data_IF_993703040991
#
_entry.id   IF_993703040991
#
_cell.length_a   1.000
_cell.length_b   1.000
_cell.length_c   1.000
_cell.angle_alpha   90.00
_cell.angle_beta   90.00
_cell.angle_gamma   90.00
#
_symmetry.space_group_name_H-M   'P 1'
#
loop_
_entity.id
_entity.type
_entity.pdbx_description
1 polymer ?
#
# COMPACT_ATOMS: atom_id res chain seq x y z
N UNK A 1 -0.14 -30.58 4.79
CA UNK A 1 -0.46 -29.18 5.13
C UNK A 1 1.09 -27.88 4.36
N UNK A 2 2.01 -28.16 5.40
CA UNK A 2 3.09 -26.80 5.24
C UNK A 2 3.59 -27.03 3.85
N UNK A 3 3.70 -27.59 3.38
CA UNK A 3 4.28 -27.36 2.02
C UNK A 3 3.12 -26.79 0.99
N UNK A 4 1.68 -26.59 0.93
CA UNK A 4 0.91 -25.95 0.55
C UNK A 4 0.83 -24.37 0.99
N UNK A 5 0.78 -24.13 2.31
CA UNK A 5 1.44 -23.00 2.82
C UNK A 5 2.58 -22.32 2.08
N UNK A 6 3.81 -22.62 2.03
CA UNK A 6 4.92 -22.65 1.50
C UNK A 6 4.77 -22.49 -0.04
N UNK A 7 3.62 -23.06 -0.95
CA UNK A 7 3.85 -22.99 -2.52
C UNK A 7 2.79 -21.83 -2.23
N UNK A 8 1.62 -21.40 -1.63
CA UNK A 8 1.16 -20.04 -1.59
C UNK A 8 1.76 -19.10 -1.33
N UNK A 9 2.61 -18.74 -0.49
CA UNK A 9 3.30 -17.63 0.23
C UNK A 9 3.96 -17.30 -1.04
N UNK A 10 4.70 -18.24 -2.03
CA UNK A 10 5.58 -17.90 -2.79
C UNK A 10 4.50 -17.74 -4.20
N UNK A 11 3.51 -18.10 -3.76
CA UNK A 11 2.96 -17.25 -5.96
C UNK A 11 2.57 -16.38 -5.22
N UNK A 12 2.31 -15.67 -3.58
CA UNK A 12 2.00 -14.36 -3.28
C UNK A 12 3.50 -13.13 -3.36
N UNK A 13 4.59 -14.21 -3.22
CA UNK A 13 5.70 -12.79 -3.24
C UNK A 13 5.60 -12.37 -4.94
N UNK A 14 5.41 -13.73 -5.30
CA UNK A 14 6.33 -13.73 -7.21
C UNK A 14 5.02 -12.68 -7.29
N UNK A 15 4.07 -12.24 -7.00
CA UNK A 15 2.51 -11.80 -7.18
C UNK A 15 2.88 -10.04 -7.02
N UNK A 16 3.39 -10.30 -5.83
CA UNK A 16 4.04 -8.91 -5.11
C UNK A 16 5.31 -8.18 -5.83
N UNK A 17 6.17 -9.04 -6.46
CA UNK A 17 7.10 -9.01 -7.77
C UNK A 17 6.61 -8.10 -8.97
N UNK A 18 5.82 -8.99 -9.52
CA UNK A 18 5.14 -8.42 -10.50
C UNK A 18 4.72 -6.68 -10.29
N UNK A 19 3.67 -6.50 -9.35
CA UNK A 19 3.40 -5.46 -9.27
C UNK A 19 4.26 -4.28 -8.81
N UNK A 20 5.38 -4.90 -8.25
CA UNK A 20 6.55 -3.64 -7.87
C UNK A 20 7.58 -3.27 -9.16
N UNK A 21 7.34 -4.43 -10.01
CA UNK A 21 7.98 -3.99 -11.65
C UNK A 21 6.97 -2.75 -12.29
N UNK A 22 5.55 -3.02 -12.03
CA UNK A 22 4.99 -2.37 -13.02
C UNK A 22 4.79 -0.88 -12.11
N UNK A 23 5.09 -0.80 -10.83
CA UNK A 23 5.28 0.65 -9.99
C UNK A 23 6.43 1.58 -10.47
N UNK A 24 7.29 0.74 -10.22
CA UNK A 24 8.62 1.08 -10.74
C UNK A 24 9.41 1.48 -11.79
N UNK A 25 8.32 0.85 -13.01
CA UNK A 25 8.68 1.08 -14.47
C UNK A 25 8.10 2.45 -14.68
N UNK A 26 8.67 3.52 -15.52
CA UNK A 26 8.46 5.01 -15.76
C UNK A 26 8.02 4.59 -16.78
N UNK A 27 7.76 3.82 -17.81
CA UNK A 27 7.10 3.32 -18.74
C UNK A 27 5.53 3.68 -18.75
N UNK A 28 5.39 3.03 -17.74
CA UNK A 28 3.74 2.37 -17.68
C UNK A 28 3.18 3.66 -17.19
N UNK A 29 2.00 3.57 -17.72
CA UNK A 29 0.81 5.02 -17.80
C UNK A 29 0.70 5.12 -16.04
N UNK A 30 0.48 6.48 -15.55
CA UNK A 30 0.66 6.95 -14.30
C UNK A 30 -0.74 5.90 -13.45
N UNK A 31 -1.95 5.62 -14.49
CA UNK A 31 -3.31 4.63 -13.74
C UNK A 31 -2.44 3.36 -13.10
N UNK A 32 -1.94 2.83 -13.99
CA UNK A 32 -1.24 1.89 -13.59
C UNK A 32 0.12 1.87 -12.66
N UNK A 33 0.36 2.25 -12.68
CA UNK A 33 1.54 2.20 -11.60
C UNK A 33 0.98 2.71 -10.34
N UNK A 34 -0.28 3.80 -9.90
CA UNK A 34 -1.07 4.18 -8.94
C UNK A 34 -1.77 2.71 -8.57
N UNK A 35 -2.86 1.91 -9.67
CA UNK A 35 -3.61 1.04 -9.07
C UNK A 35 -1.98 -0.46 -8.87
N UNK A 36 -0.79 0.02 -9.52
CA UNK A 36 -0.12 -1.69 -9.05
C UNK A 36 0.35 -1.25 -7.24
N UNK A 37 0.69 -0.25 -7.19
CA UNK A 37 1.15 0.05 -6.07
C UNK A 37 0.23 0.08 -4.56
N UNK A 38 -0.89 0.38 -4.83
CA UNK A 38 -2.42 0.03 -4.36
C UNK A 38 -2.21 -1.69 -4.03
N UNK A 39 -2.25 -2.20 -5.07
CA UNK A 39 -2.18 -3.60 -5.18
C UNK A 39 -1.50 -4.26 -4.35
N UNK A 40 0.28 -3.64 -4.40
CA UNK A 40 1.27 -4.34 -3.64
C UNK A 40 1.53 -3.85 -1.88
N UNK A 41 0.91 -2.73 -1.95
CA UNK A 41 0.90 -2.83 -0.61
C UNK A 41 -0.24 -3.56 0.50
N UNK A 42 -1.48 -3.72 0.18
CA UNK A 42 -1.99 -4.44 0.14
C UNK A 42 -1.61 -6.37 -0.01
N UNK A 43 -0.97 -7.06 -0.56
CA UNK A 43 0.06 -7.93 -0.87
C UNK A 43 1.06 -8.21 0.49
N UNK A 44 1.75 -6.99 0.25
CA UNK A 44 2.94 -6.90 1.32
C UNK A 44 2.21 -6.87 2.80
N UNK A 45 0.93 -6.21 3.40
CA UNK A 45 0.26 -6.37 4.71
C UNK A 45 0.22 -7.78 4.74
N UNK A 46 -0.78 -8.22 3.60
CA UNK A 46 -0.96 -9.71 3.84
C UNK A 46 0.58 -10.63 4.18
N UNK A 47 1.06 -10.60 3.43
CA UNK A 47 2.47 -11.16 3.75
C UNK A 47 3.45 -10.71 4.99
N UNK A 48 2.75 -9.85 5.68
CA UNK A 48 3.76 -9.35 6.80
C UNK A 48 4.66 -8.76 6.90
N UNK A 49 5.40 -8.03 5.58
CA UNK A 49 6.11 -7.34 5.27
C UNK A 49 5.73 -5.64 5.56
N UNK A 50 4.28 -5.77 6.07
CA UNK A 50 4.30 -4.00 6.23
C UNK A 50 3.13 -4.28 7.39
N UNK A 51 3.85 -3.72 8.73
CA UNK A 51 2.80 -4.12 10.07
C UNK A 51 1.63 -2.91 9.73
N UNK A 52 0.53 -3.81 10.01
CA UNK A 52 -0.79 -2.64 10.77
C UNK A 52 -1.04 -2.34 11.98
N UNK A 53 -0.91 -1.13 11.98
CA UNK A 53 -1.22 -0.76 13.60
C UNK A 53 -2.63 -1.04 13.89
N UNK A 54 -3.15 -0.96 14.99
CA UNK A 54 -4.24 -1.02 15.85
C UNK A 54 -5.32 0.32 15.63
N UNK A 55 -4.39 1.15 16.01
CA UNK A 55 -4.94 2.55 15.40
C UNK A 55 -4.85 3.16 13.98
N UNK A 56 -5.61 3.98 14.31
CA UNK A 56 -4.79 5.53 12.86
C UNK A 56 -3.67 5.92 13.69
N UNK A 57 -2.76 6.07 12.54
CA UNK A 57 -0.96 6.95 13.20
C UNK A 57 -1.38 7.98 13.23
N UNK A 58 -2.33 8.92 12.93
CA UNK A 58 -2.83 10.31 13.21
C UNK A 58 -3.65 10.69 14.91
N UNK A 59 -5.12 10.35 14.36
CA UNK A 59 -5.70 10.47 15.78
C UNK A 59 -6.29 9.36 16.65
N UNK A 60 -4.71 8.43 16.63
CA UNK A 60 -5.06 7.04 17.30
C UNK A 60 -6.46 6.43 17.80
N UNK A 61 -7.31 6.72 16.93
CA UNK A 61 -8.76 5.87 17.03
C UNK A 61 -8.41 4.74 16.50
N UNK A 62 -9.26 3.87 17.12
CA UNK A 62 -9.42 2.32 16.70
C UNK A 62 -10.94 2.27 15.42
N UNK A 63 -10.46 2.48 14.53
CA UNK A 63 -10.89 2.45 13.43
C UNK A 63 -10.62 1.50 12.19
N UNK A 64 -11.75 1.24 10.92
CA UNK A 64 -11.20 0.59 9.87
C UNK A 64 -9.66 1.27 9.49
N UNK A 65 -8.89 1.02 9.44
CA UNK A 65 -7.42 1.84 8.75
C UNK A 65 -7.38 1.38 6.97
N UNK A 66 -6.74 2.96 6.61
CA UNK A 66 -6.55 2.61 5.07
C UNK A 66 -5.20 3.19 4.59
N UNK A 67 -4.78 2.29 3.35
CA UNK A 67 -3.28 2.56 3.30
C UNK A 67 -3.32 4.15 2.82
N UNK A 68 -2.11 5.48 2.80
CA UNK A 68 -2.35 6.31 2.46
C UNK A 68 -1.05 6.05 1.83
N UNK A 69 -0.89 6.64 0.15
CA UNK A 69 0.48 6.61 -0.35
C UNK A 69 0.64 8.20 0.05
N UNK A 70 1.85 8.85 -0.04
CA UNK A 70 2.37 9.81 -0.53
C UNK A 70 3.23 10.05 -0.87
N UNK A 71 3.80 8.83 -1.88
CA UNK A 71 4.48 8.96 -3.27
C UNK A 71 4.10 6.97 -3.17
N UNK A 72 3.17 7.33 -4.97
CA UNK A 72 3.14 5.85 -5.43
C UNK A 72 4.31 5.33 -5.93
N UNK A 73 5.48 5.86 -6.02
CA UNK A 73 6.29 5.61 -6.71
C UNK A 73 7.48 4.56 -5.41
N UNK A 74 6.83 4.89 -4.21
CA UNK A 74 7.08 4.18 -2.95
C UNK A 74 6.07 2.88 -2.49
N UNK A 75 5.77 1.81 -3.52
CA UNK A 75 4.53 0.97 -3.20
C UNK A 75 4.52 0.51 -1.58
N UNK A 76 5.02 0.56 -1.15
CA UNK A 76 5.48 -0.24 0.30
C UNK A 76 5.41 1.03 1.40
N UNK A 77 5.47 2.12 1.06
CA UNK A 77 5.60 3.22 1.89
C UNK A 77 4.50 3.72 1.94
N UNK A 78 3.56 3.25 3.28
CA UNK A 78 2.53 3.62 3.62
C UNK A 78 1.86 4.55 4.60
N UNK A 79 1.31 4.92 4.94
CA UNK A 79 0.60 5.60 6.42
C UNK A 79 -0.93 4.84 6.50
N UNK A 80 -1.05 4.45 7.84
CA UNK A 80 -2.19 3.77 8.35
C UNK A 80 -2.96 4.56 8.90
N UNK A 81 -3.94 5.39 7.98
CA UNK A 81 -5.18 6.28 8.53
C UNK A 81 -6.46 5.68 8.50
N UNK A 82 -6.99 6.42 9.61
CA UNK A 82 -8.58 6.41 9.27
C UNK A 82 -9.40 6.98 7.98
N UNK A 83 -10.70 6.77 7.62
CA UNK A 83 -10.83 7.25 6.45
C UNK A 83 -11.34 8.59 6.50
N UNK A 84 -11.60 9.65 7.41
CA UNK A 84 -11.68 10.78 7.67
C UNK A 84 -9.91 11.49 8.15
N UNK A 85 -9.10 10.82 8.46
CA UNK A 85 -7.28 11.43 8.11
C UNK A 85 -6.93 10.90 6.69
N UNK A 86 -7.37 9.95 6.62
CA UNK A 86 -6.83 9.74 5.03
C UNK A 86 -7.53 10.66 4.03
N UNK A 87 -8.53 11.35 4.25
CA UNK A 87 -9.56 12.35 3.84
C UNK A 87 -8.70 14.02 3.69
N UNK A 88 -8.33 14.35 4.68
CA UNK A 88 -7.21 15.24 5.17
C UNK A 88 -5.90 15.36 4.87
N UNK A 89 -5.19 13.72 4.50
CA UNK A 89 -4.09 13.57 3.89
C UNK A 89 -3.99 13.77 1.92
N UNK A 90 -5.03 12.84 2.14
CA UNK A 90 -5.30 13.34 0.37
C UNK A 90 -5.43 14.98 -0.05
N UNK A 91 -6.15 16.13 0.90
CA UNK A 91 -5.96 17.07 0.43
C UNK A 91 -4.79 18.15 0.64
N UNK A 92 -4.25 17.57 1.55
CA UNK A 92 -2.97 18.20 2.32
C UNK A 92 -1.59 17.80 0.54
N UNK A 93 -1.95 16.88 0.12
CA UNK A 93 -1.30 16.40 -1.38
C UNK A 93 -0.99 17.52 -2.42
N UNK A 94 -2.40 17.79 -2.17
CA UNK A 94 -3.14 19.21 -3.68
C UNK A 94 -2.63 20.21 -2.98
N UNK A 95 -2.55 20.49 -2.09
CA UNK A 95 -2.17 22.13 -1.96
C UNK A 95 -0.39 22.25 -2.15
N UNK A 96 0.32 21.29 -2.38
CA UNK A 96 1.96 21.39 -2.41
C UNK A 96 2.26 21.41 -3.90
N UNK A 97 1.10 21.85 -4.79
CA UNK A 97 1.39 21.73 -6.03
C UNK A 97 0.85 22.16 -6.93
N UNK A 98 -0.17 23.32 -6.41
CA UNK A 98 -1.07 24.65 -6.73
C UNK A 98 -0.58 25.82 -6.38
#
# INVERSE_FOLDING_TARGET
MKKIRRKRQQALFARLGRHLEICLDSLKPRRMRTRSARYAAALAESLGLIERPRCCVWCRRRQRLQRHHWDYQEPLNVTFLCPDCHSIADNMVYQAIA
#
